data_IF_004460754002
#
_entry.id   IF_004460754002
#
_cell.length_a   1.000
_cell.length_b   1.000
_cell.length_c   1.000
_cell.angle_alpha   90.00
_cell.angle_beta   90.00
_cell.angle_gamma   90.00
#
_symmetry.space_group_name_H-M   'P 1'
#
loop_
_entity.id
_entity.type
_entity.pdbx_description
1 polymer ?
#
# COMPACT_ATOMS: atom_id res chain seq x y z
N UNK A 1 15.28 -35.72 -3.07
CA UNK A 1 14.31 -34.87 -3.23
C UNK A 1 14.28 -33.51 -2.81
N UNK A 2 14.43 -33.15 -4.02
CA UNK A 2 15.03 -31.87 -4.53
C UNK A 2 13.42 -31.19 -4.56
N UNK A 3 12.72 -30.34 -3.18
CA UNK A 3 11.94 -29.70 -3.42
C UNK A 3 11.73 -28.61 -4.22
N UNK A 4 11.29 -29.17 -5.43
CA UNK A 4 10.89 -27.55 -6.20
C UNK A 4 9.82 -27.56 -5.99
N UNK A 5 9.60 -26.56 -4.67
CA UNK A 5 7.92 -26.06 -4.34
C UNK A 5 8.53 -24.25 -5.67
N UNK A 6 7.50 -25.00 -6.20
CA UNK A 6 7.53 -23.96 -7.36
C UNK A 6 7.45 -22.46 -6.18
N UNK A 7 8.33 -21.42 -6.83
CA UNK A 7 8.52 -20.25 -6.43
C UNK A 7 7.44 -19.64 -7.40
N UNK A 8 6.12 -19.56 -7.17
CA UNK A 8 5.53 -18.47 -7.19
C UNK A 8 5.61 -17.48 -6.18
N UNK A 9 6.68 -16.76 -6.42
CA UNK A 9 7.28 -15.83 -6.16
C UNK A 9 6.60 -14.80 -4.99
N UNK A 10 7.08 -15.60 -3.58
CA UNK A 10 6.44 -14.49 -2.37
C UNK A 10 6.33 -13.20 -2.74
N UNK A 11 4.98 -12.20 -3.22
CA UNK A 11 4.73 -11.19 -4.03
C UNK A 11 4.62 -9.78 -2.38
N UNK A 12 4.45 -10.38 -1.19
CA UNK A 12 4.50 -9.68 -0.19
C UNK A 12 6.06 -9.32 0.36
N UNK A 13 7.26 -10.11 -0.06
CA UNK A 13 8.09 -10.42 0.48
C UNK A 13 9.48 -10.33 -0.84
N UNK A 14 10.32 -9.69 -0.73
CA UNK A 14 11.67 -9.63 -1.33
C UNK A 14 12.50 -10.84 -1.03
N UNK A 15 13.06 -10.72 0.22
CA UNK A 15 13.49 -11.45 1.33
C UNK A 15 12.94 -11.83 2.62
N UNK A 16 13.33 -12.58 3.79
CA UNK A 16 13.27 -12.56 5.15
C UNK A 16 12.84 -11.22 6.01
N UNK A 17 12.16 -10.72 6.12
CA UNK A 17 12.10 -9.40 6.60
C UNK A 17 12.26 -8.57 5.94
N UNK A 18 12.03 -8.60 4.36
CA UNK A 18 12.13 -6.98 3.96
C UNK A 18 11.04 -7.30 3.47
N UNK A 19 10.24 -6.69 2.97
CA UNK A 19 8.97 -6.09 2.69
C UNK A 19 8.90 -5.50 1.10
N UNK A 20 8.10 -5.72 0.54
CA UNK A 20 8.34 -5.47 -1.04
C UNK A 20 6.88 -4.34 -1.07
N UNK A 21 7.28 -3.56 -1.25
CA UNK A 21 5.99 -2.64 -1.44
C UNK A 21 5.67 -2.07 -2.58
N UNK A 22 4.63 -2.07 -3.78
CA UNK A 22 4.58 -1.36 -4.85
C UNK A 22 3.85 -0.16 -5.20
N UNK A 23 4.18 0.70 -6.23
CA UNK A 23 4.11 1.59 -6.42
C UNK A 23 2.90 1.87 -7.72
N UNK A 24 2.54 2.82 -7.52
CA UNK A 24 1.05 3.21 -8.53
C UNK A 24 2.04 2.98 -10.39
N UNK A 25 3.29 3.71 -10.18
CA UNK A 25 3.95 4.10 -10.99
C UNK A 25 4.67 2.44 -11.79
N UNK A 26 4.06 1.69 -11.02
CA UNK A 26 4.72 -0.62 -11.59
C UNK A 26 6.24 0.22 -10.95
N UNK A 27 6.61 0.88 -10.10
CA UNK A 27 7.94 0.47 -9.45
C UNK A 27 8.15 -0.19 -8.08
N UNK A 28 9.07 -0.87 -7.34
CA UNK A 28 9.08 -1.29 -6.10
C UNK A 28 10.05 -0.53 -5.36
N UNK A 29 9.82 -0.83 -3.91
CA UNK A 29 10.73 -0.33 -2.93
C UNK A 29 10.60 -1.26 -1.50
N UNK A 30 11.95 -1.86 -1.18
CA UNK A 30 12.32 -2.86 -0.40
C UNK A 30 12.47 -2.19 1.29
N UNK A 31 11.72 -2.70 1.87
CA UNK A 31 12.24 -2.25 3.78
C UNK A 31 12.44 -3.54 4.07
N UNK A 32 12.88 -3.18 4.88
CA UNK A 32 13.76 -3.94 5.88
C UNK A 32 13.35 -3.60 7.21
N UNK A 33 12.72 -5.19 7.96
CA UNK A 33 11.82 -4.76 9.04
C UNK A 33 12.19 -5.29 10.70
N UNK A 34 11.81 -4.90 11.69
CA UNK A 34 12.37 -5.54 12.81
C UNK A 34 11.00 -5.71 13.33
N UNK A 35 10.91 -6.59 14.55
CA UNK A 35 9.33 -6.82 15.35
C UNK A 35 8.99 -5.51 15.89
N UNK A 36 9.47 -4.46 15.84
CA UNK A 36 9.20 -3.29 16.37
C UNK A 36 8.51 -2.14 15.56
N UNK A 37 8.87 -2.50 14.10
CA UNK A 37 8.40 -1.73 13.02
C UNK A 37 7.24 -1.46 12.45
N UNK A 38 6.54 -0.63 12.36
CA UNK A 38 4.81 -0.56 12.63
C UNK A 38 4.95 0.04 11.02
N UNK A 39 4.14 -0.21 10.58
CA UNK A 39 2.92 0.36 9.15
C UNK A 39 3.47 1.83 9.19
N UNK A 40 3.20 2.43 10.38
CA UNK A 40 3.35 4.26 9.83
C UNK A 40 5.06 4.53 9.75
N UNK A 41 6.43 3.63 10.42
CA UNK A 41 7.33 4.00 9.61
C UNK A 41 7.34 3.75 8.58
N UNK A 42 7.04 2.94 7.42
CA UNK A 42 7.25 3.17 6.35
C UNK A 42 6.30 3.71 5.47
N UNK A 43 5.27 3.84 5.90
CA UNK A 43 4.36 5.13 5.21
C UNK A 43 5.28 6.31 5.57
N UNK A 44 5.98 6.85 6.61
CA UNK A 44 6.80 8.11 6.87
C UNK A 44 7.52 7.81 5.85
N UNK A 45 8.26 6.63 5.74
CA UNK A 45 9.57 6.13 4.61
C UNK A 45 9.18 7.25 3.44
N UNK A 46 7.96 6.54 2.96
CA UNK A 46 7.82 6.56 1.69
C UNK A 46 7.68 7.92 1.02
N UNK A 47 6.82 8.48 2.41
CA UNK A 47 6.65 10.20 2.45
C UNK A 47 7.81 11.09 1.70
N UNK A 48 8.73 10.66 2.68
CA UNK A 48 10.09 11.36 2.37
C UNK A 48 10.87 10.83 1.56
N UNK A 49 10.66 10.02 0.81
CA UNK A 49 11.22 9.20 -0.52
C UNK A 49 10.91 9.86 -1.80
N UNK A 50 9.47 10.03 -1.53
CA UNK A 50 8.40 10.94 -2.79
C UNK A 50 8.30 11.82 -2.81
N UNK A 51 8.61 12.55 -1.57
CA UNK A 51 8.39 14.04 -1.13
C UNK A 51 6.63 14.32 -1.32
N UNK A 52 6.29 13.43 -0.68
CA UNK A 52 5.13 13.96 -0.42
C UNK A 52 4.54 14.68 0.61
N UNK A 53 3.77 15.63 0.82
CA UNK A 53 3.56 16.52 1.60
C UNK A 53 1.92 16.09 2.60
N UNK A 54 0.83 15.46 1.79
CA UNK A 54 -0.32 15.54 2.30
C UNK A 54 -0.60 13.66 2.81
N UNK A 55 0.58 13.11 3.31
CA UNK A 55 0.90 11.75 3.73
C UNK A 55 -0.77 11.13 4.19
N UNK A 56 -1.57 11.84 5.03
CA UNK A 56 -3.19 11.69 5.60
C UNK A 56 -4.10 11.39 4.23
N UNK A 57 -4.08 11.10 3.50
CA UNK A 57 -4.54 10.81 2.21
C UNK A 57 -4.06 9.19 2.05
N UNK A 58 -3.12 8.86 2.07
CA UNK A 58 -2.19 7.67 1.79
C UNK A 58 -2.08 6.46 2.64
N UNK A 59 -2.34 4.99 2.30
CA UNK A 59 -2.09 3.80 3.40
C UNK A 59 -1.08 3.25 2.69
N UNK A 60 -0.91 1.36 3.61
CA UNK A 60 -0.57 0.69 3.09
C UNK A 60 -1.75 -0.24 2.93
N UNK A 61 -1.78 -0.91 1.53
CA UNK A 61 -3.10 -1.57 1.49
C UNK A 61 -2.54 -3.35 1.15
N UNK A 62 -2.71 -4.23 1.30
CA UNK A 62 -2.59 -5.75 0.72
C UNK A 62 -3.78 -5.85 -0.20
N UNK A 63 -3.36 -6.27 -1.17
CA UNK A 63 -4.33 -6.60 -2.17
C UNK A 63 -4.11 -8.54 -2.74
N UNK A 64 -4.93 -9.35 -2.58
CA UNK A 64 -5.03 -10.86 -3.23
C UNK A 64 -4.71 -10.51 -4.44
N UNK A 65 -3.54 -11.18 -4.60
CA UNK A 65 -3.24 -11.70 -6.07
C UNK A 65 -4.25 -12.47 -6.96
N UNK A 66 -5.37 -13.18 -6.50
CA UNK A 66 -6.23 -14.14 -7.58
C UNK A 66 -7.47 -13.25 -6.98
N UNK A 67 -7.90 -12.07 -6.05
CA UNK A 67 -8.98 -11.86 -6.29
C UNK A 67 -8.27 -10.21 -5.37
N UNK A 68 -8.51 -8.94 -6.88
CA UNK A 68 -8.32 -7.86 -6.74
C UNK A 68 -9.13 -6.81 -5.95
N UNK A 69 -9.98 -7.26 -5.99
CA UNK A 69 -11.53 -6.54 -5.32
C UNK A 69 -10.90 -6.92 -3.95
N UNK A 70 -10.60 -7.87 -3.18
CA UNK A 70 -9.85 -7.72 -1.76
C UNK A 70 -8.77 -7.29 -1.67
N UNK A 71 -9.00 -6.00 -0.92
CA UNK A 71 -7.77 -4.66 0.06
C UNK A 71 -8.15 -4.84 1.48
N UNK A 72 -7.11 -4.93 2.04
CA UNK A 72 -7.15 -4.78 3.11
C UNK A 72 -6.47 -3.50 3.64
N UNK A 73 -6.86 -2.81 4.04
CA UNK A 73 -5.89 -1.29 4.59
C UNK A 73 -5.56 -1.93 6.05
N UNK A 74 -3.83 -1.47 5.74
CA UNK A 74 -3.10 -1.69 7.07
C UNK A 74 -2.78 -0.13 7.91
N UNK A 75 -3.61 -0.47 8.59
CA UNK A 75 -3.36 0.41 10.13
C UNK A 75 -2.74 -0.31 11.45
N UNK A 76 -2.35 1.00 11.73
CA UNK A 76 -1.74 0.99 13.41
C UNK A 76 -1.25 -0.18 14.04
N UNK A 77 -0.84 -1.25 13.00
CA UNK A 77 -0.17 -2.71 13.02
C UNK A 77 1.25 -2.67 12.97
N UNK A 78 1.84 -3.68 13.59
CA UNK A 78 3.51 -3.74 13.47
C UNK A 78 3.44 -4.65 12.09
N UNK A 79 4.50 -4.69 11.47
CA UNK A 79 4.62 -5.34 10.12
C UNK A 79 4.58 -7.20 10.37
N UNK A 80 5.74 -7.35 11.26
CA UNK A 80 5.67 -8.85 11.93
C UNK A 80 4.80 -9.22 11.93
N UNK A 81 3.70 -8.69 12.56
CA UNK A 81 1.99 -9.68 12.65
C UNK A 81 1.25 -10.17 11.61
N UNK A 82 1.34 -8.49 10.66
CA UNK A 82 0.76 -8.72 9.48
C UNK A 82 1.92 -9.61 8.31
N UNK A 83 2.79 -10.34 8.38
CA UNK A 83 3.64 -10.99 7.45
C UNK A 83 3.40 -12.71 7.78
N UNK A 84 3.30 -12.61 9.06
CA UNK A 84 2.84 -14.02 9.57
C UNK A 84 1.59 -14.43 9.32
N UNK A 85 0.74 -13.65 9.22
CA UNK A 85 -0.48 -14.12 8.71
C UNK A 85 0.18 -15.43 7.79
N UNK A 86 -1.44 -16.59 7.61
CA UNK A 86 -0.73 -17.81 7.29
C UNK A 86 -0.88 -17.60 5.71
N UNK A 87 -2.32 -16.23 5.18
CA UNK A 87 -1.99 -16.33 3.73
C UNK A 87 -1.20 -14.95 3.03
N UNK A 88 -0.37 -14.86 3.88
CA UNK A 88 0.73 -13.39 4.03
C UNK A 88 1.24 -13.43 2.28
N UNK A 89 1.53 -14.89 1.68
CA UNK A 89 1.83 -15.22 0.07
C UNK A 89 1.18 -14.76 -0.87
N UNK A 90 -0.10 -14.69 -0.59
CA UNK A 90 -0.91 -14.33 -1.58
C UNK A 90 -1.10 -12.84 -1.52
N UNK A 91 -0.74 -12.21 -0.91
CA UNK A 91 -0.37 -10.82 -1.37
C UNK A 91 0.18 -9.74 -1.31
N UNK A 92 0.14 -8.66 -2.23
CA UNK A 92 0.83 -7.93 -2.77
C UNK A 92 0.96 -6.52 -1.66
N UNK A 93 1.87 -5.98 -1.20
CA UNK A 93 1.18 -4.14 -0.63
C UNK A 93 1.81 -3.68 -1.31
N UNK A 94 0.65 -2.40 -1.54
CA UNK A 94 0.74 -1.31 -2.09
C UNK A 94 0.75 -0.22 -1.00
N UNK A 95 1.06 1.09 -2.02
CA UNK A 95 1.25 2.06 -0.87
C UNK A 95 0.17 3.07 -1.75
N UNK A 96 -0.76 3.48 -1.22
CA UNK A 96 -2.35 3.99 -2.12
C UNK A 96 -2.58 5.28 -1.33
N UNK A 97 -3.30 6.09 -2.15
CA UNK A 97 -4.24 7.38 -2.06
C UNK A 97 -5.39 6.42 -1.50
N UNK A 98 -6.40 6.41 -0.08
CA UNK A 98 -7.37 5.62 0.63
C UNK A 98 -7.82 6.47 0.95
N UNK A 99 -7.61 8.11 1.02
CA UNK A 99 -8.81 8.77 2.00
C UNK A 99 -8.62 10.02 0.66
N UNK A 100 -9.44 10.04 -0.49
CA UNK A 100 -9.52 10.46 -1.53
C UNK A 100 -10.34 12.15 -1.24
N UNK A 101 -9.68 13.61 -0.90
CA UNK A 101 -10.27 14.04 -0.64
C UNK A 101 -11.74 14.75 -1.51
N UNK A 102 -12.35 15.43 -0.72
CA UNK A 102 -13.97 15.89 -1.28
C UNK A 102 -13.78 16.35 -2.70
N UNK A 103 -12.62 17.24 -3.31
CA UNK A 103 -12.78 17.68 -4.57
C UNK A 103 -10.75 17.58 -4.72
N UNK A 104 -10.13 16.78 -5.71
CA UNK A 104 -9.35 16.60 -6.15
C UNK A 104 -8.61 17.87 -6.65
N UNK A 105 -8.92 19.16 -6.76
CA UNK A 105 -8.57 20.50 -7.55
C UNK A 105 -7.79 20.88 -6.06
N UNK A 106 -8.27 20.46 -4.77
CA UNK A 106 -7.47 21.23 -3.41
C UNK A 106 -6.33 20.06 -2.98
N UNK A 107 -6.26 19.14 -3.64
CA UNK A 107 -4.93 17.81 -3.49
C UNK A 107 -4.07 18.82 -4.45
N UNK A 108 -4.75 18.92 -5.71
CA UNK A 108 -3.47 19.92 -6.55
C UNK A 108 -2.46 20.63 -6.15
N UNK A 109 -3.53 21.77 -5.40
CA UNK A 109 -2.80 23.06 -4.84
C UNK A 109 -2.08 22.75 -3.78
N UNK A 110 -2.65 21.94 -2.59
CA UNK A 110 -2.12 21.59 -1.20
C UNK A 110 -0.52 20.54 -1.59
N UNK A 111 -0.98 19.67 -2.58
CA UNK A 111 0.25 18.57 -2.98
C UNK A 111 0.46 18.14 -4.01
N UNK A 112 0.81 18.80 -5.39
CA UNK A 112 0.43 18.21 -6.88
C UNK A 112 1.42 16.74 -6.62
N UNK A 113 1.72 16.55 -5.92
CA UNK A 113 2.87 15.30 -5.92
C UNK A 113 2.10 14.16 -5.86
N UNK A 114 0.91 14.41 -4.79
CA UNK A 114 0.02 13.67 -3.90
C UNK A 114 -1.24 13.04 -5.54
N UNK A 115 -1.16 14.52 -5.75
CA UNK A 115 -1.88 14.86 -6.67
C UNK A 115 -1.83 14.01 -8.25
N UNK A 116 -0.59 13.45 -8.87
CA UNK A 116 -0.07 12.47 -9.69
C UNK A 116 -0.17 11.66 -9.29
N UNK A 117 0.07 10.86 -8.40
CA UNK A 117 -0.18 9.57 -7.34
C UNK A 117 -1.50 9.09 -7.64
N UNK A 118 -2.40 9.86 -7.08
CA UNK A 118 -3.70 9.37 -7.29
C UNK A 118 -3.65 9.47 -9.00
N UNK A 119 -3.66 10.10 -9.33
CA UNK A 119 -3.84 10.06 -11.13
C UNK A 119 -3.13 8.89 -11.50
N UNK A 120 -1.81 8.37 -11.36
CA UNK A 120 -1.28 6.99 -11.73
C UNK A 120 -2.00 6.05 -11.13
N UNK A 121 -3.11 5.85 -9.88
CA UNK A 121 -3.75 4.88 -9.28
C UNK A 121 -5.22 4.67 -9.99
N UNK A 122 -5.61 5.76 -10.75
CA UNK A 122 -7.02 5.22 -11.52
C UNK A 122 -6.21 5.08 -12.60
N UNK A 123 -6.93 3.71 -12.57
CA UNK A 123 -7.06 2.86 -14.39
C UNK A 123 -7.57 3.76 -15.55
N UNK A 124 -6.32 4.17 -16.33
CA UNK A 124 -6.68 4.85 -17.43
C UNK A 124 -7.77 4.58 -18.59
N UNK A 125 -8.23 2.94 -18.53
CA UNK A 125 -9.10 2.60 -19.34
C UNK A 125 -10.38 1.87 -18.84
N UNK A 126 -10.79 1.65 -17.24
CA UNK A 126 -12.40 2.10 -16.90
C UNK A 126 -12.18 2.53 -15.92
N UNK A 127 -13.46 3.13 -16.30
CA UNK A 127 -14.63 3.94 -14.95
C UNK A 127 -15.14 2.39 -14.08
N UNK A 128 -14.56 1.93 -13.67
CA UNK A 128 -14.81 1.06 -12.16
C UNK A 128 -14.83 2.07 -11.39
N UNK A 129 -16.22 2.67 -10.47
CA UNK A 129 -15.93 3.21 -9.27
C UNK A 129 -15.17 2.34 -8.08
N UNK A 130 -13.90 2.90 -7.93
CA UNK A 130 -13.16 2.35 -6.99
C UNK A 130 -13.65 2.88 -6.00
N UNK A 131 -14.97 1.81 -5.86
CA UNK A 131 -15.52 1.69 -4.26
C UNK A 131 -14.53 1.03 -2.92
N UNK A 132 -13.74 2.07 -2.73
CA UNK A 132 -12.75 1.71 -1.66
C UNK A 132 -14.14 1.98 -0.35
N UNK A 133 -14.67 0.61 -0.13
CA UNK A 133 -15.92 0.92 1.30
C UNK A 133 -14.38 1.29 2.36
N UNK A 134 -14.73 1.94 2.39
CA UNK A 134 -13.21 3.19 3.33
C UNK A 134 -14.52 3.55 4.52
N UNK A 135 -15.00 2.50 5.42
CA UNK A 135 -15.83 2.37 6.73
C UNK A 135 -15.27 3.80 7.17
N UNK A 136 -16.00 4.86 7.04
CA UNK A 136 -15.55 6.08 7.65
C UNK A 136 -16.14 5.89 9.20
N UNK A 137 -14.66 5.38 9.43
CA UNK A 137 -14.18 5.99 11.03
C UNK A 137 -13.47 7.00 11.09
N UNK A 138 -14.05 8.44 11.46
CA UNK A 138 -13.44 9.69 11.59
C UNK A 138 -12.82 8.90 13.42
N UNK A 139 -11.39 9.01 13.51
CA UNK A 139 -10.77 8.92 13.90
C UNK A 139 -9.55 9.98 13.64
N UNK A 140 -9.52 11.45 14.27
CA UNK A 140 -8.71 12.19 14.23
C UNK A 140 -7.34 11.60 14.24
N UNK A 141 -6.36 12.04 13.52
CA UNK A 141 -4.68 12.23 13.86
C UNK A 141 -4.99 12.94 14.97
#
# INVERSE_FOLDING_TARGET
KLKKCLFFGNSLLFLPNVLKVYLENGQTKAFKFHKTTTVKDIVLTLKEKLSIRCIEHFALVLEQQYNITKLLLLNKVLLFQVVQKKDSHDYRCLFRVCFIPRDPVDLLQDDPVAFEYLFQQVPQFHYVPLKIKCRRNKAKL
#
